data_IF_189253618318
#
_entry.id   IF_189253618318
#
_cell.length_a   1.000
_cell.length_b   1.000
_cell.length_c   1.000
_cell.angle_alpha   90.00
_cell.angle_beta   90.00
_cell.angle_gamma   90.00
#
_symmetry.space_group_name_H-M   'P 1'
#
loop_
_entity.id
_entity.type
_entity.pdbx_description
1 polymer ?
#
# COMPACT_ATOMS: atom_id res chain seq x y z
N UNK A 1 -0.84 -17.86 21.85
CA UNK A 1 0.23 -17.62 20.94
C UNK A 1 0.57 -16.12 21.55
N UNK A 2 1.99 -15.51 22.09
CA UNK A 2 2.22 -14.22 22.34
C UNK A 2 3.50 -13.92 21.81
N UNK A 3 3.92 -13.48 20.55
CA UNK A 3 5.50 -12.94 20.21
C UNK A 3 5.66 -12.06 21.22
N UNK A 4 6.71 -12.04 21.48
CA UNK A 4 7.54 -11.06 22.45
C UNK A 4 8.16 -10.48 21.68
N UNK A 5 7.60 -9.55 20.82
CA UNK A 5 7.56 -8.25 19.77
C UNK A 5 7.10 -6.78 20.48
N UNK A 6 7.60 -5.88 20.48
CA UNK A 6 6.23 -5.21 21.02
C UNK A 6 6.20 -3.87 20.04
N UNK A 7 7.07 -4.45 18.97
CA UNK A 7 7.09 -3.58 17.53
C UNK A 7 5.68 -4.02 16.79
N UNK A 8 5.61 -5.52 16.86
CA UNK A 8 4.38 -6.17 16.03
C UNK A 8 2.80 -5.88 16.74
N UNK A 9 2.39 -4.96 16.05
CA UNK A 9 1.04 -4.73 15.82
C UNK A 9 0.36 -5.84 14.80
N UNK A 10 -0.99 -6.76 15.37
CA UNK A 10 -1.83 -7.41 14.99
C UNK A 10 -3.23 -7.22 15.24
N UNK A 11 -3.85 -7.93 14.40
CA UNK A 11 -5.55 -7.67 14.26
C UNK A 11 -5.90 -9.32 13.58
N UNK A 12 -7.18 -9.99 14.35
CA UNK A 12 -7.53 -11.43 13.99
C UNK A 12 -8.28 -10.44 12.60
N UNK A 13 -8.20 -11.71 12.01
CA UNK A 13 -9.15 -10.98 10.53
C UNK A 13 -9.55 -13.06 9.48
N UNK A 14 -10.63 -12.74 9.37
CA UNK A 14 -11.04 -14.13 8.48
C UNK A 14 -10.92 -13.45 7.29
N UNK A 15 -10.56 -14.34 6.25
CA UNK A 15 -10.50 -14.35 4.83
C UNK A 15 -11.43 -15.09 4.30
N UNK A 16 -12.48 -15.04 3.51
CA UNK A 16 -13.04 -15.82 2.58
C UNK A 16 -12.47 -17.07 1.75
N UNK A 17 -11.02 -16.84 1.15
CA UNK A 17 -10.39 -17.22 0.41
C UNK A 17 -9.35 -18.73 1.34
N UNK A 18 -8.90 -17.76 2.34
CA UNK A 18 -7.87 -18.19 2.98
C UNK A 18 -7.96 -19.14 4.61
N UNK A 19 -9.30 -18.62 5.25
CA UNK A 19 -9.99 -19.14 6.39
C UNK A 19 -9.22 -18.13 7.27
N UNK A 20 -9.01 -18.47 8.85
CA UNK A 20 -8.76 -17.78 9.69
C UNK A 20 -7.36 -16.53 9.32
N UNK A 21 -6.61 -15.89 10.10
CA UNK A 21 -5.77 -15.29 9.85
C UNK A 21 -5.13 -13.99 10.73
N UNK A 22 -4.33 -13.45 10.37
CA UNK A 22 -4.19 -11.97 11.44
C UNK A 22 -3.48 -10.90 10.37
N UNK A 23 -3.90 -9.97 10.38
CA UNK A 23 -3.75 -8.78 9.58
C UNK A 23 -2.22 -7.65 10.76
N UNK A 24 -1.07 -7.71 9.83
CA UNK A 24 0.40 -7.51 11.05
C UNK A 24 0.37 -6.21 10.30
N UNK A 25 0.88 -5.51 11.22
CA UNK A 25 1.55 -4.59 10.86
C UNK A 25 3.34 -4.41 11.61
N UNK A 26 3.97 -4.13 10.32
CA UNK A 26 5.24 -4.43 10.87
C UNK A 26 6.32 -3.15 10.73
N UNK A 27 7.70 -2.37 11.12
CA UNK A 27 8.29 -1.47 10.78
C UNK A 27 9.21 -1.36 9.44
N UNK A 28 8.84 -2.69 9.00
CA UNK A 28 9.45 -2.57 7.55
C UNK A 28 9.84 -4.29 6.67
N UNK A 29 10.23 -4.00 5.78
CA UNK A 29 10.42 -5.57 5.24
C UNK A 29 11.09 -6.52 5.82
N UNK A 30 12.41 -5.72 5.98
CA UNK A 30 13.25 -6.15 7.27
C UNK A 30 12.30 -7.19 8.84
N UNK A 31 11.57 -6.24 9.38
CA UNK A 31 10.97 -6.74 10.25
C UNK A 31 10.35 -7.88 10.11
N UNK A 32 9.25 -7.64 8.83
CA UNK A 32 8.53 -8.87 8.69
C UNK A 32 9.04 -9.92 8.48
N UNK A 33 10.42 -10.24 7.39
CA UNK A 33 10.93 -11.41 7.12
C UNK A 33 11.34 -11.83 8.63
N UNK A 34 11.99 -11.14 9.23
CA UNK A 34 12.46 -11.52 10.86
C UNK A 34 11.39 -12.17 11.44
N UNK A 35 9.99 -11.75 12.02
CA UNK A 35 8.57 -11.87 12.58
C UNK A 35 8.26 -13.53 11.68
N UNK A 36 7.92 -13.64 10.47
CA UNK A 36 8.24 -14.61 9.84
C UNK A 36 9.09 -15.81 10.03
N UNK A 37 9.87 -15.74 9.59
CA UNK A 37 11.70 -16.73 10.16
C UNK A 37 10.78 -17.21 11.61
N UNK A 38 10.90 -15.94 12.26
CA UNK A 38 10.79 -16.83 13.58
C UNK A 38 9.37 -17.52 13.93
N UNK A 39 8.27 -16.84 13.71
CA UNK A 39 6.99 -17.57 13.53
C UNK A 39 7.42 -19.34 12.65
N UNK A 40 7.64 -19.52 11.93
CA UNK A 40 7.98 -20.51 10.68
C UNK A 40 8.98 -21.62 11.63
N UNK A 41 10.19 -21.11 12.42
CA UNK A 41 11.13 -21.76 13.13
C UNK A 41 10.78 -22.19 14.35
N UNK A 42 10.20 -21.52 15.44
CA UNK A 42 9.96 -21.84 17.10
C UNK A 42 8.59 -22.49 16.62
N UNK A 43 7.61 -22.07 15.80
CA UNK A 43 6.49 -22.75 15.98
C UNK A 43 5.90 -23.64 14.98
N UNK A 44 6.90 -23.73 14.20
CA UNK A 44 6.81 -25.05 12.79
C UNK A 44 5.75 -24.75 12.30
N UNK A 45 5.23 -23.64 12.14
CA UNK A 45 3.95 -22.93 11.35
C UNK A 45 4.49 -22.77 9.49
N UNK A 46 3.91 -22.95 8.88
CA UNK A 46 3.53 -22.97 7.69
C UNK A 46 2.54 -21.28 7.63
N UNK A 47 3.07 -20.78 6.93
CA UNK A 47 2.21 -19.39 6.76
C UNK A 47 2.15 -19.14 4.86
N UNK A 48 1.14 -18.66 5.22
CA UNK A 48 0.90 -17.54 4.32
C UNK A 48 0.39 -16.26 3.82
N UNK A 49 1.54 -15.88 3.59
CA UNK A 49 1.74 -14.37 3.49
C UNK A 49 1.27 -13.60 2.70
N UNK A 50 0.11 -12.81 2.68
CA UNK A 50 -0.37 -11.75 1.42
C UNK A 50 0.07 -10.49 1.48
N UNK A 51 -0.17 -9.63 0.66
CA UNK A 51 -0.06 -8.15 0.56
C UNK A 51 -1.41 -7.74 0.80
N UNK A 52 -1.67 -6.46 1.14
CA UNK A 52 -2.50 -5.96 2.04
C UNK A 52 -3.10 -5.62 0.16
N UNK A 53 -4.25 -6.02 -0.12
CA UNK A 53 -5.04 -5.48 -1.40
C UNK A 53 -5.63 -4.09 -1.39
N UNK A 54 -5.89 -3.50 -2.26
CA UNK A 54 -7.10 -2.20 -2.30
C UNK A 54 -7.89 -2.67 -2.71
N UNK A 55 -9.17 -1.96 -2.04
CA UNK A 55 -10.41 -2.59 -2.72
C UNK A 55 -11.07 -1.27 -3.28
N UNK A 56 -11.09 -1.23 -4.69
CA UNK A 56 -11.53 -0.94 -5.79
C UNK A 56 -13.66 -0.51 -5.41
N UNK A 57 -13.86 0.33 -6.02
CA UNK A 57 -15.30 0.27 -6.11
C UNK A 57 -15.68 0.88 -7.80
N UNK A 58 -16.43 -0.48 -8.35
CA UNK A 58 -16.59 -0.71 -9.71
C UNK A 58 -17.75 -0.61 -10.01
N UNK A 59 -18.54 0.77 -10.75
CA UNK A 59 -19.94 1.10 -10.63
C UNK A 59 -20.38 0.60 -12.32
N UNK A 60 -21.42 -0.55 -12.09
CA UNK A 60 -21.82 -1.06 -13.77
C UNK A 60 -22.38 -0.07 -13.95
N UNK A 61 -22.70 -0.20 -15.37
CA UNK A 61 -23.75 0.35 -16.16
C UNK A 61 -25.29 -0.15 -16.15
N UNK A 62 -25.60 -0.97 -14.97
CA UNK A 62 -26.81 -1.29 -14.82
C UNK A 62 -27.49 -0.51 -12.69
N UNK A 63 -25.86 0.09 -13.01
CA UNK A 63 -26.18 1.08 -11.44
C UNK A 63 -25.54 0.18 -10.08
N UNK A 64 -25.32 -1.25 -10.52
CA UNK A 64 -24.60 -2.05 -9.00
C UNK A 64 -23.35 -1.25 -9.18
N UNK A 65 -22.96 -1.27 -7.89
CA UNK A 65 -21.44 -1.18 -7.49
C UNK A 65 -21.01 -2.20 -6.69
N UNK A 66 -20.05 -2.63 -6.95
CA UNK A 66 -19.38 -4.08 -6.86
C UNK A 66 -18.25 -3.41 -6.02
N UNK A 67 -17.55 -4.36 -4.91
CA UNK A 67 -15.97 -3.89 -4.12
C UNK A 67 -15.51 -4.77 -4.75
N UNK A 68 -14.13 -4.92 -5.02
CA UNK A 68 -13.45 -5.62 -5.78
C UNK A 68 -11.75 -5.32 -5.28
N UNK A 69 -11.54 -6.71 -4.70
CA UNK A 69 -10.16 -6.68 -4.33
C UNK A 69 -9.13 -7.47 -5.39
N UNK A 70 -9.53 -8.11 -5.99
CA UNK A 70 -8.97 -8.85 -7.07
C UNK A 70 -8.96 -8.58 -8.77
N UNK A 71 -8.38 -8.43 -9.29
CA UNK A 71 -8.48 -8.40 -10.67
C UNK A 71 -9.36 -9.21 -11.55
N UNK A 72 -9.26 -10.51 -10.79
CA UNK A 72 -10.09 -11.75 -11.82
C UNK A 72 -11.47 -11.66 -11.30
N UNK A 73 -12.01 -10.88 -10.36
CA UNK A 73 -13.10 -10.45 -10.27
C UNK A 73 -14.05 -9.49 -10.85
N UNK A 74 -13.06 -8.62 -11.90
CA UNK A 74 -13.35 -7.38 -12.10
C UNK A 74 -14.82 -7.75 -13.73
N UNK A 75 -15.62 -7.53 -13.86
CA UNK A 75 -16.43 -7.69 -14.55
C UNK A 75 -16.29 -7.39 -15.97
N UNK A 76 -16.61 -7.75 -17.59
CA UNK A 76 -15.96 -7.19 -18.63
C UNK A 76 -16.34 -5.91 -19.16
N UNK A 77 -15.09 -5.16 -19.41
CA UNK A 77 -15.31 -3.57 -19.47
C UNK A 77 -16.41 -3.00 -20.07
N UNK A 78 -17.28 -3.33 -20.98
CA UNK A 78 -18.23 -3.05 -21.75
C UNK A 78 -19.70 -3.28 -20.80
N UNK A 79 -19.35 -3.60 -18.99
CA UNK A 79 -20.86 -3.56 -18.22
C UNK A 79 -19.97 -2.84 -16.95
N UNK A 80 -18.71 -1.43 -16.99
CA UNK A 80 -18.52 -1.10 -16.26
C UNK A 80 -18.75 0.36 -16.97
N UNK A 81 -19.15 1.55 -15.91
CA UNK A 81 -19.44 2.75 -16.01
C UNK A 81 -17.98 3.34 -15.42
N UNK A 82 -17.45 3.28 -14.31
CA UNK A 82 -16.34 3.68 -13.87
C UNK A 82 -16.04 2.76 -13.02
N UNK A 83 -14.60 3.13 -12.28
CA UNK A 83 -14.37 3.21 -11.47
C UNK A 83 -13.23 3.58 -10.46
N UNK A 84 -13.88 3.53 -8.69
CA UNK A 84 -13.18 4.37 -7.95
C UNK A 84 -12.32 3.51 -7.06
N UNK A 85 -10.90 4.75 -7.15
CA UNK A 85 -10.18 4.30 -6.17
C UNK A 85 -9.63 4.90 -4.66
N UNK A 86 -9.47 4.27 -3.37
CA UNK A 86 -9.06 4.79 -2.35
C UNK A 86 -8.29 5.93 -2.61
N UNK A 87 -8.61 7.05 -1.99
CA UNK A 87 -7.48 7.87 -1.68
C UNK A 87 -6.75 8.06 -0.23
N UNK A 88 -5.65 7.65 0.34
CA UNK A 88 -5.44 8.69 1.13
C UNK A 88 -5.05 10.13 1.23
N UNK A 89 -5.18 11.01 2.24
CA UNK A 89 -4.65 12.08 3.16
C UNK A 89 -3.47 11.79 3.50
N UNK A 90 -2.35 12.02 3.15
CA UNK A 90 -1.17 12.05 3.93
C UNK A 90 -0.38 13.33 4.15
N UNK A 91 0.02 13.09 5.19
CA UNK A 91 0.98 13.92 5.82
C UNK A 91 2.44 13.32 5.93
N UNK A 92 3.19 14.45 5.59
CA UNK A 92 4.84 13.80 5.54
C UNK A 92 5.16 15.42 6.31
N UNK A 93 6.25 15.11 7.19
CA UNK A 93 7.08 16.12 8.01
C UNK A 93 8.25 15.68 7.28
N UNK A 94 8.98 16.41 7.04
CA UNK A 94 10.46 16.63 6.21
C UNK A 94 11.22 17.96 6.68
N UNK A 95 13.00 17.50 6.66
CA UNK A 95 13.19 19.02 6.93
C UNK A 95 13.14 19.53 5.49
N UNK A 96 13.29 21.26 5.49
CA UNK A 96 12.86 22.05 4.72
C UNK A 96 13.91 22.10 3.42
N UNK A 97 15.38 21.36 3.77
CA UNK A 97 15.92 21.34 2.78
C UNK A 97 15.82 20.26 1.46
N UNK A 98 14.49 18.88 2.05
CA UNK A 98 14.39 17.71 1.43
C UNK A 98 13.20 17.90 0.76
N UNK A 99 12.63 19.42 1.09
CA UNK A 99 11.08 19.31 0.37
C UNK A 99 10.70 19.17 -0.63
N UNK A 100 11.90 19.39 -2.00
CA UNK A 100 12.10 19.20 -3.15
C UNK A 100 11.90 17.72 -3.91
N UNK A 101 13.01 17.23 -2.60
CA UNK A 101 12.77 15.44 -3.23
C UNK A 101 11.64 14.69 -2.96
N UNK A 102 10.75 15.22 -1.91
CA UNK A 102 9.55 14.24 -1.59
C UNK A 102 8.23 14.84 -2.16
N UNK A 103 8.35 16.23 -2.64
CA UNK A 103 7.50 16.75 -3.53
C UNK A 103 7.81 16.12 -5.34
N UNK A 104 8.93 15.54 -6.06
CA UNK A 104 9.29 14.68 -6.85
C UNK A 104 8.73 13.38 -6.44
N UNK A 105 9.02 12.73 -5.66
CA UNK A 105 8.70 11.46 -5.29
C UNK A 105 6.82 11.44 -5.37
N UNK A 106 6.48 12.30 -4.75
CA UNK A 106 4.78 12.26 -4.44
C UNK A 106 4.31 12.63 -6.08
N UNK A 107 4.81 13.44 -6.56
CA UNK A 107 4.09 13.36 -7.99
C UNK A 107 4.75 12.76 -8.85
N UNK A 108 5.18 12.00 -8.73
CA UNK A 108 5.79 10.66 -9.79
C UNK A 108 4.77 9.60 -9.10
N UNK A 109 4.05 9.75 -8.07
CA UNK A 109 2.88 8.41 -7.54
C UNK A 109 1.55 9.04 -7.56
N UNK A 110 1.25 9.87 -8.50
CA UNK A 110 0.47 10.60 -8.86
C UNK A 110 -0.67 11.11 -7.89
N UNK A 111 0.13 12.33 -6.41
CA UNK A 111 0.06 12.89 -5.67
C UNK A 111 -0.58 14.14 -5.69
N UNK A 112 -1.59 14.40 -5.47
CA UNK A 112 -2.01 15.79 -5.59
C UNK A 112 -1.89 16.74 -3.94
N UNK A 113 -1.35 17.44 -4.54
CA UNK A 113 -0.65 18.73 -3.71
C UNK A 113 -1.73 19.40 -2.74
N UNK A 114 -1.88 19.47 -1.65
CA UNK A 114 -3.38 19.81 -0.98
C UNK A 114 -2.37 21.39 -0.23
N UNK A 115 -1.27 20.89 1.10
CA UNK A 115 -1.11 22.52 1.74
C UNK A 115 0.63 21.83 1.96
N UNK A 116 1.40 23.30 2.26
CA UNK A 116 2.40 23.18 2.81
C UNK A 116 2.90 24.06 4.02
N UNK A 117 2.61 23.30 4.64
CA UNK A 117 2.98 24.52 6.64
C UNK A 117 4.70 24.65 6.81
N UNK A 118 5.50 25.27 7.06
CA UNK A 118 6.33 25.77 8.06
C UNK A 118 5.88 25.47 9.46
N UNK A 119 6.54 24.82 10.19
CA UNK A 119 5.97 24.26 11.74
C UNK A 119 7.43 25.11 12.13
N UNK A 120 8.70 24.80 11.55
CA UNK A 120 10.08 25.91 11.95
C UNK A 120 10.98 26.07 11.00
N UNK A 121 11.55 26.64 11.24
CA UNK A 121 13.10 26.92 10.25
C UNK A 121 13.58 26.05 9.25
N UNK A 122 13.54 24.57 9.87
CA UNK A 122 13.91 23.54 9.40
C UNK A 122 12.84 22.20 8.97
N UNK A 123 11.71 22.65 9.48
CA UNK A 123 10.96 21.55 9.30
C UNK A 123 9.72 21.82 8.61
N UNK A 124 9.17 21.20 7.86
CA UNK A 124 8.19 21.44 6.79
C UNK A 124 7.20 20.34 6.80
N UNK A 125 5.69 20.42 7.20
CA UNK A 125 4.35 19.64 6.72
C UNK A 125 4.02 20.03 5.74
N UNK A 126 4.30 18.76 4.98
CA UNK A 126 3.27 18.15 3.29
C UNK A 126 2.49 17.87 3.25
N UNK A 127 1.21 18.31 3.40
CA UNK A 127 -0.30 17.78 2.74
C UNK A 127 -0.54 17.39 1.68
N UNK A 128 -0.69 16.10 0.94
CA UNK A 128 -1.03 15.53 -0.21
C UNK A 128 -2.50 14.60 -0.20
N UNK A 129 -2.58 14.11 -1.70
CA UNK A 129 -3.27 13.29 -1.45
C UNK A 129 -3.27 12.33 -2.47
N UNK A 130 -3.35 10.48 -2.30
CA UNK A 130 -2.52 10.06 -2.98
C UNK A 130 -3.34 8.61 -3.28
N UNK A 131 -3.08 7.90 -4.49
CA UNK A 131 -4.10 6.70 -3.84
C UNK A 131 -3.76 5.49 -3.46
N UNK A 132 -4.65 4.82 -2.86
CA UNK A 132 -3.65 4.18 -1.71
C UNK A 132 -2.79 3.23 -2.48
N UNK A 133 -3.23 3.08 -3.30
CA UNK A 133 -2.18 1.65 -3.97
C UNK A 133 -1.00 2.14 -4.53
N UNK A 134 -0.64 3.63 -4.30
CA UNK A 134 0.82 3.68 -4.98
C UNK A 134 1.75 3.97 -3.37
N UNK A 135 0.54 3.98 -2.37
CA UNK A 135 1.26 4.28 -0.75
C UNK A 135 1.78 2.55 -0.32
N UNK A 136 1.17 1.62 -0.46
CA UNK A 136 0.60 0.43 0.09
C UNK A 136 2.22 -0.48 0.16
N UNK A 137 3.21 -0.11 -1.12
CA UNK A 137 4.16 -0.78 -1.87
C UNK A 137 5.49 -0.55 -1.12
N UNK A 138 6.03 0.66 -1.90
CA UNK A 138 7.16 1.05 -1.10
C UNK A 138 7.38 2.65 -1.35
N UNK A 139 6.73 2.88 -1.05
CA UNK A 139 6.70 4.66 -0.98
C UNK A 139 7.39 5.32 0.25
N UNK A 140 6.50 4.22 1.42
CA UNK A 140 7.97 4.59 2.35
C UNK A 140 8.87 3.87 2.56
N UNK A 141 9.76 3.26 2.20
CA UNK A 141 10.97 2.85 1.97
C UNK A 141 11.79 4.18 1.06
N UNK A 142 11.28 4.42 -0.41
CA UNK A 142 11.74 5.63 -1.00
C UNK A 142 11.50 6.69 -0.17
N UNK A 143 10.38 7.43 0.14
CA UNK A 143 10.39 8.33 0.90
C UNK A 143 11.37 8.60 1.90
N UNK A 144 11.79 7.32 2.96
CA UNK A 144 13.02 7.20 3.62
C UNK A 144 14.28 7.59 2.95
N UNK A 145 14.40 6.95 1.79
CA UNK A 145 15.68 6.97 1.33
C UNK A 145 16.20 7.90 0.36
N UNK A 146 15.08 9.21 -0.21
CA UNK A 146 14.52 10.48 -0.61
C UNK A 146 15.18 11.18 0.53
N UNK A 147 14.78 11.12 1.32
CA UNK A 147 15.37 11.92 2.77
C UNK A 147 16.21 11.34 4.01
N UNK A 148 16.78 10.51 3.52
CA UNK A 148 18.05 9.70 4.52
C UNK A 148 17.82 9.77 5.46
N UNK A 149 16.12 8.93 5.57
CA UNK A 149 15.46 8.49 7.25
C UNK A 149 14.87 9.34 7.80
N UNK A 150 14.84 10.94 7.56
CA UNK A 150 14.29 12.16 8.41
C UNK A 150 12.93 12.33 8.08
N UNK A 151 12.27 11.87 7.20
CA UNK A 151 10.73 12.11 6.89
C UNK A 151 9.93 11.30 7.56
N UNK A 152 8.89 11.69 8.44
CA UNK A 152 8.13 10.73 9.13
C UNK A 152 6.64 10.74 7.71
N UNK A 153 6.04 10.36 7.97
CA UNK A 153 4.74 9.66 7.23
C UNK A 153 3.64 9.27 8.32
N UNK A 154 2.56 9.94 7.96
CA UNK A 154 1.40 9.49 8.52
C UNK A 154 0.22 9.66 7.18
N UNK A 155 -0.92 8.70 7.76
CA UNK A 155 -2.19 8.91 6.60
C UNK A 155 -2.98 8.09 6.87
N UNK A 156 -4.12 8.86 5.97
CA UNK A 156 -5.27 7.98 6.45
C UNK A 156 -6.66 8.32 5.23
N UNK A 157 -7.60 6.93 5.33
CA UNK A 157 -8.35 6.72 3.76
C UNK A 157 -9.02 8.11 4.23
N UNK A 158 -9.30 9.00 3.03
CA UNK A 158 -10.65 10.51 2.95
C UNK A 158 -11.01 10.26 2.27
N UNK A 159 -11.59 8.50 1.72
CA UNK A 159 -12.68 8.73 0.51
C UNK A 159 -12.30 7.67 -0.77
N UNK A 160 -13.15 7.60 -1.99
CA UNK A 160 -13.01 7.27 -3.14
C UNK A 160 -12.74 8.24 -4.25
N UNK A 161 -11.91 7.97 -5.28
CA UNK A 161 -12.32 8.92 -6.23
C UNK A 161 -12.05 8.17 -7.46
N UNK A 162 -12.83 8.94 -8.61
CA UNK A 162 -12.75 8.37 -9.90
C UNK A 162 -11.49 8.47 -10.33
N UNK A 163 -11.29 7.11 -11.12
CA UNK A 163 -10.01 6.40 -11.69
C UNK A 163 -9.77 6.28 -13.00
N UNK A 164 -8.71 6.59 -13.67
CA UNK A 164 -9.16 6.31 -15.60
C UNK A 164 -8.20 4.91 -15.47
N UNK A 165 -8.07 4.15 -14.03
CA UNK A 165 -7.22 2.53 -14.23
C UNK A 165 -8.01 2.28 -15.04
N UNK A 166 -7.05 1.65 -15.97
CA UNK A 166 -7.12 0.77 -16.83
C UNK A 166 -6.81 -0.57 -16.49
N UNK A 167 -7.78 -2.00 -17.08
CA UNK A 167 -7.52 -3.38 -16.50
C UNK A 167 -5.95 -3.73 -16.38
N UNK A 168 -5.04 -3.00 -17.24
CA UNK A 168 -3.92 -3.25 -17.35
C UNK A 168 -2.98 -2.46 -16.21
N UNK A 169 -3.40 -2.02 -14.93
CA UNK A 169 -2.95 -1.70 -13.67
C UNK A 169 -3.46 -2.33 -12.82
N UNK A 170 -4.56 -3.25 -12.84
CA UNK A 170 -5.46 -3.92 -11.99
C UNK A 170 -3.94 -5.58 -12.34
N UNK A 171 -3.64 -5.67 -13.66
CA UNK A 171 -2.99 -6.68 -13.77
C UNK A 171 -1.93 -6.75 -13.36
N UNK A 172 -0.92 -5.81 -13.41
CA UNK A 172 0.46 -5.99 -13.46
C UNK A 172 0.45 -6.01 -11.56
N UNK A 173 0.36 -5.80 -10.87
CA UNK A 173 -0.18 -6.55 -9.49
C UNK A 173 0.11 -7.89 -9.72
N UNK A 174 -0.21 -8.70 -10.43
CA UNK A 174 0.45 -9.99 -10.44
C UNK A 174 1.37 -10.34 -11.32
N UNK A 175 2.23 -9.49 -12.05
CA UNK A 175 3.30 -10.06 -12.68
C UNK A 175 4.77 -9.85 -12.26
N UNK A 176 4.75 -9.87 -10.54
CA UNK A 176 5.53 -9.88 -9.52
C UNK A 176 5.35 -11.51 -9.07
N UNK A 177 5.37 -12.44 -10.10
CA UNK A 177 5.98 -13.72 -10.04
C UNK A 177 7.78 -14.03 -10.30
N UNK A 178 8.21 -14.45 -9.83
CA UNK A 178 9.61 -14.44 -9.63
C UNK A 178 9.91 -15.22 -10.74
N UNK A 179 10.61 -15.19 -11.58
CA UNK A 179 11.28 -15.98 -12.68
C UNK A 179 12.03 -16.78 -12.25
N UNK A 180 11.78 -17.90 -11.97
CA UNK A 180 12.42 -19.28 -11.30
C UNK A 180 13.65 -19.27 -12.76
N UNK A 181 14.78 -19.36 -12.22
CA UNK A 181 16.11 -19.50 -13.45
C UNK A 181 15.33 -21.07 -13.89
N UNK A 182 15.58 -20.56 -15.32
CA UNK A 182 15.87 -21.84 -15.69
C UNK A 182 17.48 -22.69 -15.58
N UNK A 183 17.55 -23.49 -15.40
CA UNK A 183 18.48 -24.23 -14.85
C UNK A 183 18.70 -25.25 -16.76
N UNK A 184 19.80 -24.48 -16.98
CA UNK A 184 20.64 -25.00 -18.69
C UNK A 184 20.99 -26.07 -18.05
N UNK A 185 20.47 -27.42 -18.84
CA UNK A 185 21.23 -28.27 -18.89
C UNK A 185 22.19 -28.13 -20.03
#
# INVERSE_FOLDING_TARGET
MQLNDAALEYVPETSQALGFGFRCGFLGLLHMDVIQERLEREYNLKLITTAPSVIYHVFKTDGEMIAVDNPAELPPMTKIEHIEEPIAKVEILVPSDMVGNVMELVQNRRGEFQTMTYLDETRVDLSYKIPLAEIIFDFFDKLKSATKGYASLDYQISGYQKTDAVKLDLSLIHISEPTRPRLIS
#
